data_IF_296137921926
#
_entry.id   IF_296137921926
#
_cell.length_a   1.000
_cell.length_b   1.000
_cell.length_c   1.000
_cell.angle_alpha   90.00
_cell.angle_beta   90.00
_cell.angle_gamma   90.00
#
_symmetry.space_group_name_H-M   'P 1'
#
loop_
_entity.id
_entity.type
_entity.pdbx_description
1 polymer ?
#
# COMPACT_ATOMS: atom_id res chain seq x y z
N UNK A 1 -12.07 -10.11 8.47
CA UNK A 1 -12.47 -9.90 7.01
C UNK A 1 -11.57 -8.51 6.92
N UNK A 2 -11.95 -7.86 7.54
CA UNK A 2 -10.49 -6.38 7.12
C UNK A 2 -9.96 -6.25 9.19
N UNK A 3 -8.92 -6.11 9.12
CA UNK A 3 -8.37 -5.23 10.15
C UNK A 3 -8.10 -3.84 10.19
N UNK A 4 -8.50 -2.96 10.78
CA UNK A 4 -7.84 -1.43 10.93
C UNK A 4 -7.49 -1.13 12.12
N UNK A 5 -6.20 -0.32 11.97
CA UNK A 5 -5.71 0.45 12.81
C UNK A 5 -5.72 1.96 12.21
N UNK A 6 -6.00 2.69 13.48
CA UNK A 6 -5.37 4.23 13.48
C UNK A 6 -3.81 4.72 14.06
N UNK A 7 -3.00 4.98 13.23
CA UNK A 7 -2.04 5.88 13.98
C UNK A 7 -1.28 7.70 13.47
N UNK A 8 -1.51 8.29 14.79
CA UNK A 8 -1.16 9.64 15.08
C UNK A 8 -0.10 9.89 14.69
N UNK A 9 0.34 10.66 13.39
CA UNK A 9 1.67 11.11 13.60
C UNK A 9 1.84 12.70 13.64
N UNK A 10 2.41 12.75 14.49
CA UNK A 10 2.84 14.13 15.01
C UNK A 10 1.14 15.03 15.02
N UNK A 11 1.37 16.28 14.99
CA UNK A 11 0.18 17.05 14.62
C UNK A 11 -0.56 17.59 13.34
N UNK A 12 -0.39 16.73 12.64
CA UNK A 12 -0.21 17.20 10.98
C UNK A 12 -0.61 16.26 10.07
N UNK A 13 -0.28 14.81 10.79
CA UNK A 13 -0.78 13.46 10.09
C UNK A 13 -1.33 12.86 10.72
N UNK A 14 -2.36 11.68 10.34
CA UNK A 14 -2.55 10.55 10.48
C UNK A 14 -2.64 9.35 9.59
N UNK A 15 -1.89 8.10 9.87
CA UNK A 15 -1.86 6.67 9.39
C UNK A 15 -3.06 5.77 9.52
N UNK A 16 -4.04 5.17 8.53
CA UNK A 16 -4.76 4.59 8.49
C UNK A 16 -4.12 3.14 7.87
N UNK A 17 -4.10 1.86 8.99
CA UNK A 17 -3.87 0.51 8.17
C UNK A 17 -4.72 -0.10 7.83
N UNK A 18 -5.19 -0.45 6.89
CA UNK A 18 -6.42 -1.94 6.66
C UNK A 18 -5.54 -3.22 6.22
N UNK A 19 -5.62 -3.94 7.03
CA UNK A 19 -5.22 -5.33 6.60
C UNK A 19 -6.70 -6.18 6.12
N UNK A 20 -6.15 -6.39 5.21
CA UNK A 20 -7.44 -7.47 4.20
C UNK A 20 -6.34 -8.56 4.20
N UNK A 21 -7.47 -9.77 4.57
CA UNK A 21 -6.94 -11.33 4.68
C UNK A 21 -7.60 -12.38 3.42
N UNK A 22 -6.86 -12.87 2.89
CA UNK A 22 -7.34 -13.60 1.75
C UNK A 22 -8.02 -14.97 2.21
N UNK A 23 -8.58 -15.41 2.58
CA UNK A 23 -9.69 -16.87 2.72
C UNK A 23 -9.03 -17.76 1.68
N UNK A 24 -8.28 -19.15 2.26
CA UNK A 24 -7.42 -20.06 1.06
C UNK A 24 -7.60 -20.59 0.02
N UNK A 25 -8.66 -20.06 -0.22
CA UNK A 25 -9.66 -20.67 -1.26
C UNK A 25 -10.45 -19.75 -2.42
N UNK A 26 -10.58 -18.51 -2.01
CA UNK A 26 -10.87 -17.35 -2.81
C UNK A 26 -9.70 -17.09 -3.49
N UNK A 27 -10.42 -17.08 -5.35
CA UNK A 27 -9.87 -16.05 -6.27
C UNK A 27 -9.89 -15.18 -6.54
N UNK A 28 -11.69 -14.31 -5.79
CA UNK A 28 -11.29 -12.65 -5.77
C UNK A 28 -11.84 -12.48 -4.65
N UNK A 29 -11.63 -11.05 -4.08
CA UNK A 29 -12.51 -11.08 -3.06
C UNK A 29 -12.89 -9.40 -3.04
N UNK A 30 -14.03 -8.98 -2.64
CA UNK A 30 -14.38 -7.83 -2.93
C UNK A 30 -14.96 -7.46 -2.17
N UNK A 31 -14.51 -5.92 -1.29
CA UNK A 31 -15.24 -5.35 -0.27
C UNK A 31 -15.26 -3.86 -0.63
N UNK A 32 -16.01 -3.22 0.64
CA UNK A 32 -16.75 -1.96 0.67
C UNK A 32 -15.74 -1.41 1.31
N UNK A 33 -15.46 0.08 1.83
CA UNK A 33 -14.88 0.33 2.88
C UNK A 33 -15.52 1.77 3.14
N UNK A 34 -16.09 2.34 4.14
CA UNK A 34 -16.67 3.52 4.08
C UNK A 34 -16.41 4.33 5.53
N UNK A 35 -15.23 5.21 5.46
CA UNK A 35 -14.84 6.36 6.62
C UNK A 35 -15.43 7.68 6.75
N UNK A 36 -16.02 7.96 7.41
CA UNK A 36 -16.75 8.84 7.84
C UNK A 36 -15.91 10.01 8.62
N UNK A 37 -15.43 10.86 8.46
CA UNK A 37 -14.60 12.17 8.83
C UNK A 37 -15.52 13.38 9.55
N UNK A 38 -15.57 13.54 11.12
CA UNK A 38 -16.43 14.38 11.36
C UNK A 38 -14.98 15.44 11.87
N UNK A 39 -14.96 16.71 11.11
CA UNK A 39 -14.60 17.66 11.15
C UNK A 39 -14.85 19.28 11.82
N UNK A 40 -14.13 19.71 12.70
CA UNK A 40 -14.69 21.31 13.13
C UNK A 40 -14.95 21.66 12.05
N UNK A 41 -15.94 22.91 12.25
CA UNK A 41 -15.83 23.95 10.91
C UNK A 41 -15.06 25.35 11.02
N UNK A 42 -14.41 25.02 12.68
CA UNK A 42 -13.22 26.12 11.77
C UNK A 42 -12.19 26.01 11.29
N UNK A 43 -12.03 24.53 10.64
CA UNK A 43 -11.38 24.07 9.19
C UNK A 43 -11.64 24.41 8.07
N UNK A 44 -12.43 25.22 8.05
CA UNK A 44 -13.68 25.72 6.94
C UNK A 44 -13.46 24.59 5.30
N UNK A 45 -13.42 23.42 5.96
CA UNK A 45 -13.63 22.21 4.87
C UNK A 45 -14.89 21.90 4.66
N UNK A 46 -15.46 22.54 3.46
CA UNK A 46 -16.67 22.42 3.19
C UNK A 46 -17.06 22.25 1.70
N UNK A 47 -18.49 22.19 0.84
CA UNK A 47 -18.51 21.57 -0.29
C UNK A 47 -18.13 22.60 -1.37
N UNK A 48 -17.52 24.07 -0.60
CA UNK A 48 -17.45 25.23 -1.71
C UNK A 48 -15.86 25.14 -1.72
N UNK A 49 -15.59 25.32 -0.48
CA UNK A 49 -13.87 25.62 -0.75
C UNK A 49 -12.96 24.40 -0.53
N UNK A 50 -13.42 23.04 -0.34
CA UNK A 50 -12.94 21.80 -0.39
C UNK A 50 -13.29 20.87 -0.97
N UNK A 51 -12.32 20.25 -2.54
CA UNK A 51 -13.14 19.76 -3.20
C UNK A 51 -12.56 18.05 -3.53
N UNK A 52 -13.52 16.64 -3.60
CA UNK A 52 -12.90 15.97 -3.41
C UNK A 52 -11.07 15.25 -4.36
N UNK A 53 -10.89 16.28 -5.24
CA UNK A 53 -9.59 16.54 -5.69
C UNK A 53 -8.75 17.09 -4.79
N UNK A 54 -8.66 17.91 -4.04
CA UNK A 54 -8.49 18.75 -3.13
C UNK A 54 -7.66 17.17 -1.42
N UNK A 55 -8.74 16.61 -1.03
CA UNK A 55 -8.46 15.53 -0.72
C UNK A 55 -7.60 14.21 -1.40
N UNK A 56 -7.92 13.76 -2.53
CA UNK A 56 -6.68 13.34 -3.29
C UNK A 56 -5.55 13.30 -3.16
N UNK A 57 -5.41 15.20 -3.38
CA UNK A 57 -3.87 15.27 -3.27
C UNK A 57 -3.16 15.42 -2.34
N UNK A 58 -3.63 15.49 -1.09
CA UNK A 58 -3.21 14.98 0.38
C UNK A 58 -3.65 13.47 0.98
N UNK A 59 -3.91 13.16 0.38
CA UNK A 59 -3.80 11.25 0.62
C UNK A 59 -2.92 10.50 -0.27
N UNK A 60 -1.60 9.45 0.57
CA UNK A 60 -0.85 9.11 -0.16
C UNK A 60 -1.20 7.56 0.13
N UNK A 61 -1.69 6.82 -0.87
CA UNK A 61 -2.02 5.15 -0.92
C UNK A 61 -0.45 4.53 -0.83
N UNK A 62 -0.35 3.35 -0.35
CA UNK A 62 0.34 2.17 -0.23
C UNK A 62 -0.51 1.05 -0.29
N UNK A 63 -0.05 0.32 -0.74
CA UNK A 63 -0.74 -1.33 -0.71
C UNK A 63 0.25 -1.96 -0.97
N UNK A 64 0.87 -2.66 0.01
CA UNK A 64 1.82 -4.26 -0.21
C UNK A 64 1.23 -5.23 0.66
N UNK A 65 2.30 -5.99 0.25
CA UNK A 65 1.94 -7.74 0.40
C UNK A 65 2.45 -7.60 1.63
N UNK A 66 2.43 -9.19 2.44
CA UNK A 66 3.10 -9.11 3.90
C UNK A 66 3.63 -10.97 3.00
N UNK A 67 5.06 -10.42 3.73
CA UNK A 67 5.88 -11.74 3.85
C UNK A 67 5.17 -12.87 4.09
N UNK A 68 5.59 -14.09 4.14
CA UNK A 68 4.71 -15.20 4.44
C UNK A 68 5.17 -15.44 5.91
N UNK A 69 4.16 -15.97 6.62
CA UNK A 69 4.60 -16.56 8.00
C UNK A 69 4.93 -18.52 8.26
N UNK A 70 6.10 -18.64 8.51
CA UNK A 70 6.41 -19.82 8.28
C UNK A 70 7.38 -19.77 9.67
N UNK A 71 7.69 -21.47 10.10
CA UNK A 71 8.69 -21.60 11.48
C UNK A 71 10.00 -20.80 11.17
N UNK A 72 10.93 -20.67 12.29
CA UNK A 72 11.92 -20.17 11.89
C UNK A 72 12.81 -21.69 11.52
N UNK A 73 12.38 -22.60 12.08
CA UNK A 73 13.18 -23.63 12.22
C UNK A 73 13.04 -24.14 10.43
N UNK A 74 12.23 -24.18 9.84
CA UNK A 74 11.52 -24.42 9.04
C UNK A 74 12.13 -23.72 7.20
N UNK A 75 12.85 -22.48 7.78
CA UNK A 75 13.47 -22.10 6.89
C UNK A 75 14.84 -22.74 6.12
N UNK A 76 15.11 -23.41 7.21
CA UNK A 76 16.25 -24.63 6.79
C UNK A 76 16.05 -25.83 6.36
N UNK A 77 15.13 -26.29 7.22
CA UNK A 77 14.55 -27.86 6.69
C UNK A 77 14.48 -28.23 5.03
N UNK A 78 14.48 -29.59 4.77
CA UNK A 78 15.01 -29.63 3.31
C UNK A 78 13.35 -29.37 2.92
N UNK A 79 13.30 -29.01 1.45
CA UNK A 79 12.45 -27.65 1.04
C UNK A 79 11.63 -26.09 1.80
N UNK A 80 12.61 -26.08 3.04
CA UNK A 80 12.18 -24.93 3.41
C UNK A 80 12.91 -23.64 2.51
N UNK A 81 12.42 -22.35 2.98
CA UNK A 81 12.91 -21.07 2.11
C UNK A 81 14.04 -21.37 1.55
N UNK A 82 15.11 -21.77 2.18
CA UNK A 82 16.69 -21.18 2.21
C UNK A 82 17.13 -22.80 1.29
N UNK A 83 16.38 -23.65 1.47
CA UNK A 83 17.05 -25.21 0.09
C UNK A 83 16.58 -24.54 -0.74
N UNK A 84 14.72 -24.47 -0.89
CA UNK A 84 14.47 -23.24 -1.96
C UNK A 84 15.27 -22.35 -2.80
N UNK A 85 15.82 -21.84 -2.04
CA UNK A 85 16.75 -20.43 -2.79
C UNK A 85 18.16 -21.25 -3.46
N UNK A 86 18.76 -22.22 -2.61
CA UNK A 86 19.98 -22.66 -2.47
C UNK A 86 19.69 -23.72 -3.97
N UNK A 87 18.94 -24.40 -4.09
CA UNK A 87 18.26 -25.14 -5.37
C UNK A 87 17.88 -24.64 -6.67
N UNK A 88 17.87 -23.43 -6.23
CA UNK A 88 17.58 -22.44 -7.34
C UNK A 88 18.99 -21.77 -7.99
N UNK A 89 19.30 -21.31 -6.90
CA UNK A 89 21.08 -20.67 -7.21
C UNK A 89 21.80 -21.84 -7.81
N UNK A 90 21.41 -23.03 -7.57
CA UNK A 90 22.48 -24.14 -8.46
C UNK A 90 21.39 -24.42 -9.41
N UNK A 91 20.53 -24.22 -10.25
CA UNK A 91 20.30 -24.03 -11.37
C UNK A 91 20.62 -22.87 -12.36
N UNK A 92 21.07 -21.57 -12.01
CA UNK A 92 21.48 -20.43 -12.72
C UNK A 92 22.96 -20.81 -12.77
N UNK A 93 22.80 -21.03 -13.95
CA UNK A 93 24.35 -21.25 -15.05
C UNK A 93 24.83 -20.46 -15.84
N UNK A 94 25.77 -19.95 -16.47
CA UNK A 94 26.64 -18.70 -16.97
C UNK A 94 25.47 -18.90 -18.93
N UNK A 95 24.86 -20.47 -18.95
CA UNK A 95 23.91 -20.30 -20.37
C UNK A 95 22.37 -19.84 -19.94
N UNK A 96 22.40 -19.62 -18.26
CA UNK A 96 20.60 -19.94 -17.89
C UNK A 96 21.07 -18.73 -17.14
N UNK A 97 21.07 -17.80 -17.13
CA UNK A 97 21.27 -16.74 -16.18
C UNK A 97 19.55 -16.07 -16.18
N UNK A 98 19.23 -15.95 -14.85
CA UNK A 98 17.93 -15.19 -14.14
C UNK A 98 18.28 -13.63 -14.32
N UNK A 99 17.01 -13.12 -15.19
CA UNK A 99 16.87 -11.58 -14.93
C UNK A 99 17.39 -10.97 -14.11
N UNK A 100 17.94 -9.74 -13.62
CA UNK A 100 18.45 -9.14 -12.28
C UNK A 100 17.38 -8.50 -11.13
N UNK A 101 15.62 -8.40 -12.36
CA UNK A 101 14.91 -8.37 -11.44
C UNK A 101 14.37 -9.69 -10.26
N UNK A 102 14.68 -10.81 -11.45
CA UNK A 102 14.20 -11.87 -11.03
C UNK A 102 14.98 -12.46 -9.40
N UNK A 103 16.35 -12.11 -9.82
CA UNK A 103 17.50 -12.47 -8.51
C UNK A 103 17.38 -11.80 -7.71
N UNK A 104 16.99 -10.53 -7.96
CA UNK A 104 16.73 -9.59 -6.59
C UNK A 104 15.54 -9.93 -6.01
N UNK A 105 14.58 -10.30 -6.35
CA UNK A 105 13.40 -10.47 -5.88
C UNK A 105 13.02 -12.05 -5.07
N UNK A 106 14.03 -12.74 -5.38
CA UNK A 106 13.98 -13.88 -4.94
C UNK A 106 14.99 -14.09 -3.33
N UNK A 107 16.02 -13.22 -3.45
CA UNK A 107 16.43 -12.70 -2.53
C UNK A 107 16.36 -12.07 -1.33
N UNK A 108 15.46 -10.76 -2.03
CA UNK A 108 14.66 -10.32 -1.17
C UNK A 108 13.34 -10.81 -0.43
N UNK A 109 13.07 -11.76 -0.94
CA UNK A 109 11.49 -12.78 -0.67
C UNK A 109 11.82 -13.51 0.52
N UNK A 110 13.65 -14.01 0.66
CA UNK A 110 14.27 -14.76 1.11
C UNK A 110 14.48 -13.81 2.67
N UNK A 111 15.32 -12.96 2.80
CA UNK A 111 15.22 -12.11 3.97
C UNK A 111 14.11 -11.48 4.59
N UNK A 112 13.10 -10.58 3.70
CA UNK A 112 12.15 -10.10 4.10
C UNK A 112 11.22 -11.25 5.04
N UNK A 113 10.87 -12.92 4.48
CA UNK A 113 10.47 -13.83 5.38
C UNK A 113 11.40 -14.03 6.16
N UNK A 114 12.60 -13.98 6.66
CA UNK A 114 13.62 -14.39 7.54
C UNK A 114 13.16 -12.81 8.75
N UNK A 115 13.80 -11.53 8.19
CA UNK A 115 13.22 -11.02 9.42
C UNK A 115 11.26 -10.63 9.97
N UNK A 116 11.18 -11.37 9.07
CA UNK A 116 9.07 -11.93 9.50
C UNK A 116 9.34 -12.79 10.78
N UNK A 117 9.77 -13.67 10.54
CA UNK A 117 9.89 -15.00 11.19
C UNK A 117 10.97 -14.67 12.87
N UNK A 118 11.82 -14.19 12.23
CA UNK A 118 12.60 -13.45 13.98
C UNK A 118 11.68 -12.82 14.54
N UNK A 119 11.23 -11.55 14.08
CA UNK A 119 10.24 -10.88 14.85
C UNK A 119 9.52 -11.07 15.15
N UNK A 120 8.64 -12.02 14.83
CA UNK A 120 7.78 -12.87 15.24
C UNK A 120 7.93 -13.75 16.27
N UNK A 121 9.26 -14.34 16.84
CA UNK A 121 9.37 -14.91 17.99
C UNK A 121 10.27 -14.19 18.46
N UNK A 122 10.94 -13.02 18.23
CA UNK A 122 11.25 -11.95 19.32
C UNK A 122 9.60 -11.41 20.46
N UNK A 123 8.47 -11.11 19.20
CA UNK A 123 7.60 -10.74 20.08
C UNK A 123 6.71 -11.69 20.71
N UNK A 124 7.21 -13.21 20.45
CA UNK A 124 6.24 -13.99 21.50
C UNK A 124 6.99 -14.27 22.94
N UNK A 125 8.51 -14.30 22.55
CA UNK A 125 9.61 -14.13 23.94
C UNK A 125 8.97 -13.26 25.24
N UNK A 126 8.79 -12.06 24.16
CA UNK A 126 8.55 -10.75 24.81
C UNK A 126 7.20 -10.87 25.45
N UNK A 127 5.97 -11.84 24.84
CA UNK A 127 4.79 -11.17 25.42
C UNK A 127 4.22 -12.87 26.15
N UNK A 128 5.06 -13.86 26.02
CA UNK A 128 4.68 -15.13 26.63
C UNK A 128 5.85 -15.67 27.46
N UNK A 129 5.80 -15.29 28.96
CA UNK A 129 6.86 -16.11 30.08
C UNK A 129 7.43 -17.34 29.76
N UNK A 130 6.21 -18.14 29.49
CA UNK A 130 6.64 -19.86 28.94
C UNK A 130 7.54 -19.81 28.01
N UNK A 131 7.74 -18.86 26.72
CA UNK A 131 8.61 -18.57 26.03
C UNK A 131 9.87 -18.38 26.24
N UNK A 132 9.90 -17.95 27.52
CA UNK A 132 10.99 -17.47 28.06
C UNK A 132 12.30 -18.73 28.64
N UNK A 133 11.86 -19.66 28.50
CA UNK A 133 12.99 -21.05 28.80
C UNK A 133 14.39 -20.70 28.42
N UNK A 134 15.17 -21.30 28.81
CA UNK A 134 16.33 -21.23 28.40
C UNK A 134 16.70 -22.09 26.88
N UNK A 135 15.86 -23.55 27.30
CA UNK A 135 15.79 -24.20 26.07
C UNK A 135 15.29 -23.77 24.76
N UNK A 136 14.17 -23.49 25.00
CA UNK A 136 13.83 -22.12 23.72
C UNK A 136 14.78 -21.20 23.32
N UNK A 137 15.11 -20.26 24.26
CA UNK A 137 16.41 -19.33 23.89
C UNK A 137 17.27 -19.46 23.16
N UNK A 138 17.89 -21.32 23.47
CA UNK A 138 19.08 -21.56 23.19
C UNK A 138 18.55 -21.99 21.93
N UNK A 139 17.63 -22.85 21.86
CA UNK A 139 17.22 -23.20 19.90
C UNK A 139 16.49 -21.95 19.18
N UNK A 140 16.23 -21.03 19.74
CA UNK A 140 15.78 -19.63 19.25
C UNK A 140 17.31 -18.96 18.37
N UNK A 141 18.06 -18.85 19.52
CA UNK A 141 19.08 -18.61 18.60
C UNK A 141 20.91 -19.46 17.73
N UNK A 142 20.31 -20.69 18.22
CA UNK A 142 20.69 -21.85 17.01
C UNK A 142 20.49 -21.52 15.73
N UNK A 143 18.69 -21.21 15.72
CA UNK A 143 18.26 -21.51 14.36
C UNK A 143 18.43 -20.72 13.79
N UNK A 144 18.54 -18.96 14.30
CA UNK A 144 18.95 -17.88 13.50
C UNK A 144 20.25 -17.95 13.15
N UNK A 145 21.24 -18.40 14.08
CA UNK A 145 22.73 -18.79 13.54
C UNK A 145 22.68 -19.50 12.43
N UNK A 146 21.97 -21.13 12.58
CA UNK A 146 22.00 -21.69 11.47
C UNK A 146 21.35 -20.99 9.98
N UNK A 147 20.09 -20.32 10.08
CA UNK A 147 19.56 -19.55 9.01
C UNK A 147 20.73 -18.32 8.66
N UNK A 148 21.31 -17.39 9.30
CA UNK A 148 22.28 -16.49 8.51
C UNK A 148 23.97 -17.60 8.10
N UNK A 149 23.95 -18.44 8.72
CA UNK A 149 25.52 -19.57 8.58
C UNK A 149 25.14 -20.04 6.89
N UNK A 150 24.46 -20.67 6.80
CA UNK A 150 23.80 -21.13 5.92
C UNK A 150 23.43 -19.98 4.23
N UNK A 151 23.02 -19.24 4.67
CA UNK A 151 22.85 -18.06 3.53
C UNK A 151 24.02 -17.55 3.27
N UNK A 152 25.10 -17.43 4.38
CA UNK A 152 26.65 -17.04 4.42
C UNK A 152 26.79 -17.74 3.02
N UNK A 153 27.30 -18.96 3.27
CA UNK A 153 27.96 -20.38 2.47
C UNK A 153 27.12 -20.15 1.15
N UNK A 154 26.07 -19.92 0.34
CA UNK A 154 25.55 -19.26 -0.72
C UNK A 154 26.83 -18.00 -1.52
N UNK A 155 27.04 -17.54 -0.85
CA UNK A 155 28.06 -16.53 -1.28
C UNK A 155 28.85 -16.45 -2.38
N UNK A 156 29.43 -17.50 -2.06
CA UNK A 156 30.30 -17.93 -3.22
C UNK A 156 30.03 -18.23 -4.84
N UNK A 157 28.82 -18.71 -4.84
CA UNK A 157 27.79 -18.90 -5.76
C UNK A 157 27.12 -17.76 -6.41
N UNK A 158 26.40 -17.08 -5.38
CA UNK A 158 25.96 -15.84 -5.69
C UNK A 158 26.60 -15.04 -5.71
N UNK A 159 28.18 -14.50 -5.65
CA UNK A 159 29.09 -13.50 -6.36
C UNK A 159 29.34 -13.70 -7.62
N UNK A 160 29.28 -15.44 -8.30
CA UNK A 160 29.18 -15.34 -9.52
C UNK A 160 28.43 -15.36 -10.61
N UNK A 161 27.41 -15.31 -10.20
CA UNK A 161 25.85 -14.63 -11.03
C UNK A 161 25.90 -13.15 -10.77
N UNK A 162 26.16 -12.42 -9.57
CA UNK A 162 25.79 -11.02 -9.25
C UNK A 162 27.19 -10.43 -10.24
N UNK A 163 28.14 -10.87 -10.26
CA UNK A 163 29.24 -10.32 -11.59
C UNK A 163 28.47 -10.33 -12.65
N UNK A 164 28.16 -11.37 -13.55
CA UNK A 164 27.42 -11.51 -14.51
C UNK A 164 26.19 -11.07 -15.05
N UNK A 165 25.42 -9.89 -13.97
CA UNK A 165 24.02 -9.63 -13.71
C UNK A 165 24.17 -8.11 -13.49
N UNK A 166 25.24 -7.70 -13.00
CA UNK A 166 26.01 -6.79 -11.77
C UNK A 166 24.60 -6.21 -11.30
N UNK A 167 24.72 -7.27 -10.06
CA UNK A 167 24.25 -6.88 -8.52
C UNK A 167 24.90 -6.49 -7.56
N UNK A 168 23.97 -6.56 -6.38
CA UNK A 168 25.17 -6.49 -4.83
C UNK A 168 23.88 -7.09 -4.00
N UNK A 169 22.49 -7.37 -4.69
CA UNK A 169 21.53 -7.79 -4.07
C UNK A 169 21.79 -8.74 -2.81
N UNK A 170 22.64 -9.78 -3.11
CA UNK A 170 22.98 -11.04 -1.72
C UNK A 170 23.70 -9.99 -0.63
N UNK A 171 24.66 -9.61 -1.27
CA UNK A 171 25.29 -8.50 0.20
C UNK A 171 24.50 -7.65 0.60
N UNK A 172 23.60 -6.89 0.06
CA UNK A 172 22.50 -5.55 0.46
C UNK A 172 21.32 -6.72 1.38
N UNK A 173 21.16 -8.36 1.22
CA UNK A 173 20.29 -8.96 2.01
C UNK A 173 20.91 -9.68 3.02
N UNK A 174 21.93 -9.86 3.21
CA UNK A 174 22.73 -10.32 4.49
C UNK A 174 23.32 -9.07 5.29
N UNK A 175 23.51 -7.96 4.76
CA UNK A 175 23.61 -6.70 5.78
C UNK A 175 22.13 -6.15 6.25
N UNK A 176 21.07 -6.52 5.73
CA UNK A 176 19.86 -6.34 6.04
C UNK A 176 19.47 -7.50 7.19
N UNK A 177 19.72 -8.60 7.11
CA UNK A 177 18.99 -9.43 7.97
C UNK A 177 20.03 -9.71 9.01
N UNK A 178 21.18 -9.10 9.11
CA UNK A 178 22.28 -9.46 10.08
C UNK A 178 22.22 -8.04 10.75
N UNK A 179 21.59 -6.65 10.57
CA UNK A 179 21.41 -5.59 11.46
C UNK A 179 19.60 -5.71 11.75
N UNK A 180 19.32 -6.67 11.30
CA UNK A 180 17.84 -6.65 12.06
C UNK A 180 17.47 -7.53 12.92
N UNK A 181 18.71 -8.86 12.82
CA UNK A 181 19.02 -9.76 13.88
C UNK A 181 19.54 -9.06 14.89
N UNK A 182 20.54 -8.09 14.70
CA UNK A 182 21.17 -7.25 16.04
C UNK A 182 20.16 -6.45 16.84
N UNK A 183 19.33 -5.80 15.81
CA UNK A 183 18.38 -4.96 16.36
C UNK A 183 17.50 -5.91 17.59
N UNK A 184 16.68 -6.99 16.71
CA UNK A 184 16.04 -7.68 17.49
C UNK A 184 16.33 -8.55 18.82
N UNK A 185 17.86 -8.77 18.72
CA UNK A 185 18.36 -9.28 20.28
C UNK A 185 18.60 -7.95 20.88
N UNK A 186 19.21 -7.18 20.36
CA UNK A 186 19.03 -5.67 21.40
C UNK A 186 17.63 -5.37 22.24
N UNK A 187 16.40 -5.55 21.52
CA UNK A 187 15.00 -5.67 21.79
C UNK A 187 15.01 -6.41 23.27
N UNK A 188 15.41 -8.25 23.29
CA UNK A 188 15.25 -8.77 23.86
C UNK A 188 16.44 -8.53 25.23
N UNK A 189 17.92 -7.86 25.18
CA UNK A 189 18.32 -7.53 26.31
C UNK A 189 17.91 -6.43 27.14
N UNK A 190 16.91 -5.72 26.25
CA UNK A 190 16.90 -3.98 26.50
C UNK A 190 15.94 -4.98 28.40
N UNK A 191 15.42 -6.14 28.49
CA UNK A 191 15.23 -6.65 29.72
C UNK A 191 16.07 -7.27 30.44
N UNK A 192 16.35 -7.00 31.62
CA UNK A 192 17.06 -7.54 32.63
C UNK A 192 17.01 -8.81 33.14
N UNK A 193 16.10 -9.47 33.33
CA UNK A 193 15.77 -10.36 33.87
C UNK A 193 15.69 -11.39 32.82
N UNK A 194 16.11 -10.94 31.07
CA UNK A 194 16.03 -12.15 30.59
C UNK A 194 16.76 -13.50 30.49
N UNK A 195 16.22 -14.51 30.28
CA UNK A 195 17.00 -15.53 30.66
C UNK A 195 18.28 -15.72 29.45
N UNK A 196 19.10 -16.97 29.71
CA UNK A 196 20.45 -16.57 29.09
C UNK A 196 21.01 -15.26 28.72
N UNK A 197 21.04 -14.31 29.38
CA UNK A 197 21.12 -12.93 28.86
C UNK A 197 23.15 -12.76 28.52
N UNK A 198 23.43 -13.29 28.44
CA UNK A 198 24.73 -13.56 28.71
C UNK A 198 24.87 -13.71 26.93
N UNK A 199 24.50 -15.15 27.12
CA UNK A 199 24.75 -15.99 25.57
C UNK A 199 24.45 -15.18 24.38
N UNK A 200 22.94 -14.47 24.74
CA UNK A 200 22.19 -13.78 23.72
C UNK A 200 22.95 -12.39 23.47
N UNK A 201 23.95 -12.36 24.53
CA UNK A 201 24.44 -10.76 24.50
C UNK A 201 25.75 -11.10 23.14
N UNK A 202 26.56 -12.48 24.12
CA UNK A 202 27.90 -12.96 22.94
C UNK A 202 27.16 -13.07 21.48
N UNK A 203 25.92 -13.53 20.95
CA UNK A 203 25.20 -13.83 19.69
C UNK A 203 25.55 -12.16 18.95
N UNK A 204 24.81 -11.09 20.20
CA UNK A 204 24.73 -10.23 19.77
C UNK A 204 25.93 -9.37 19.01
N UNK A 205 26.89 -9.66 20.19
CA UNK A 205 28.84 -9.23 19.93
C UNK A 205 28.76 -9.54 18.45
N UNK A 206 28.78 -10.99 18.34
CA UNK A 206 28.90 -11.70 16.97
C UNK A 206 28.62 -10.92 16.20
N UNK A 207 27.17 -11.12 15.76
CA UNK A 207 26.65 -9.94 14.61
C UNK A 207 27.19 -9.00 14.38
N UNK A 208 27.28 -8.13 15.60
CA UNK A 208 27.99 -6.65 15.53
C UNK A 208 29.65 -7.30 15.02
N UNK A 209 30.17 -7.60 15.58
CA UNK A 209 31.63 -8.05 14.82
C UNK A 209 31.64 -8.11 13.13
N UNK A 210 30.66 -9.06 12.85
CA UNK A 210 30.26 -9.74 11.59
C UNK A 210 29.80 -7.89 10.83
N UNK A 211 29.45 -7.71 10.96
CA UNK A 211 28.43 -6.18 9.99
C UNK A 211 30.21 -5.57 9.97
N UNK A 212 30.67 -4.95 11.38
CA UNK A 212 31.86 -4.14 11.25
C UNK A 212 32.64 -4.75 10.37
N UNK A 213 33.07 -6.19 10.00
CA UNK A 213 34.30 -6.12 9.49
C UNK A 213 33.63 -6.33 7.96
N UNK A 214 32.46 -7.07 7.29
CA UNK A 214 32.38 -6.91 5.96
C UNK A 214 31.09 -5.92 5.37
N UNK A 215 30.53 -5.04 6.34
CA UNK A 215 30.07 -3.75 6.13
C UNK A 215 30.40 -2.60 7.16
N UNK A 216 31.33 -1.90 6.94
CA UNK A 216 32.38 -1.15 7.53
C UNK A 216 31.05 -0.13 8.01
N UNK A 217 30.69 1.03 6.64
CA UNK A 217 29.63 1.97 6.55
C UNK A 217 28.42 1.56 7.21
N UNK A 218 27.93 0.45 7.83
CA UNK A 218 27.29 0.42 8.98
C UNK A 218 27.16 1.04 9.90
N UNK A 219 28.48 1.54 10.58
CA UNK A 219 28.74 2.30 11.49
C UNK A 219 29.05 3.37 11.44
N UNK A 220 29.43 4.04 12.22
CA UNK A 220 29.99 5.96 12.18
C UNK A 220 31.35 5.31 12.53
N UNK A 221 32.34 6.59 11.95
CA UNK A 221 33.60 6.47 11.39
C UNK A 221 34.13 7.63 11.66
N UNK A 222 35.38 8.26 11.93
CA UNK A 222 35.71 9.45 11.58
C UNK A 222 35.63 9.85 9.95
N UNK A 223 35.27 8.93 9.43
CA UNK A 223 35.19 9.58 8.02
C UNK A 223 33.72 9.03 7.59
N UNK A 224 32.79 8.87 8.23
CA UNK A 224 31.47 8.13 8.59
C UNK A 224 30.90 8.89 9.11
N UNK A 225 29.74 10.18 8.64
CA UNK A 225 29.24 10.47 9.54
C UNK A 225 27.98 10.05 9.66
N UNK A 226 27.31 10.19 11.09
CA UNK A 226 26.15 9.21 11.47
C UNK A 226 24.84 9.36 10.81
N UNK A 227 24.82 10.46 9.90
CA UNK A 227 23.29 10.55 8.85
C UNK A 227 23.72 9.79 7.90
N UNK A 228 25.21 9.79 7.55
CA UNK A 228 25.54 8.40 5.79
C UNK A 228 24.88 7.32 6.85
N UNK A 229 25.34 6.73 7.97
CA UNK A 229 24.85 5.38 8.38
C UNK A 229 23.17 5.41 8.42
N UNK A 230 22.04 6.50 8.84
CA UNK A 230 21.34 6.52 8.44
C UNK A 230 20.40 6.79 7.24
N UNK A 231 21.04 7.21 6.62
CA UNK A 231 20.39 7.29 4.99
C UNK A 231 20.82 5.97 4.68
N UNK A 232 21.62 5.25 4.91
CA UNK A 232 22.48 4.22 4.15
C UNK A 232 21.28 2.83 4.72
N UNK A 233 21.02 3.07 5.98
CA UNK A 233 20.06 1.48 6.89
C UNK A 233 18.91 1.84 6.09
N UNK A 234 18.56 3.51 5.62
CA UNK A 234 16.89 3.78 5.19
C UNK A 234 16.74 3.34 3.67
N UNK A 235 17.98 3.55 3.02
CA UNK A 235 17.84 2.90 1.70
C UNK A 235 17.75 1.49 1.68
N UNK A 236 18.92 0.95 2.00
CA UNK A 236 18.64 -1.01 1.98
C UNK A 236 16.79 -1.47 2.56
N UNK A 237 16.73 -0.37 3.52
CA UNK A 237 15.69 -0.91 3.96
C UNK A 237 13.91 -0.92 2.74
N UNK A 238 14.44 0.53 1.94
CA UNK A 238 13.52 0.97 0.64
C UNK A 238 13.78 -0.29 -0.27
N UNK A 239 14.58 -0.54 -1.33
CA UNK A 239 15.27 -1.61 -1.41
C UNK A 239 14.78 -2.49 -1.39
N UNK A 240 15.21 -3.33 -0.29
CA UNK A 240 14.63 -4.87 0.38
C UNK A 240 12.68 -4.79 0.18
N UNK A 241 12.14 -3.87 0.85
CA UNK A 241 10.66 -3.96 0.74
C UNK A 241 10.02 -3.35 0.00
N UNK A 242 10.94 -3.34 -1.37
CA UNK A 242 10.15 -2.46 -2.57
C UNK A 242 9.51 -3.73 -3.23
N UNK A 243 9.98 -5.11 -3.18
CA UNK A 243 9.41 -6.01 -3.51
C UNK A 243 7.70 -6.36 -3.13
N UNK A 244 7.34 -5.83 -1.95
CA UNK A 244 6.26 -6.31 -1.16
C UNK A 244 5.53 -4.94 -1.75
N UNK A 245 5.83 -3.96 -2.15
CA UNK A 245 5.36 -2.89 -2.75
C UNK A 245 4.00 -3.16 -4.30
N UNK A 246 3.03 -3.07 -3.91
CA UNK A 246 2.22 -2.84 -5.45
C UNK A 246 2.15 -1.35 -6.10
N UNK A 247 2.36 -1.51 -7.28
CA UNK A 247 2.74 -0.58 -8.44
C UNK A 247 0.75 -0.22 -8.70
N UNK A 248 0.94 1.41 -8.02
CA UNK A 248 -0.43 2.20 -7.56
C UNK A 248 -0.63 2.96 -9.02
N UNK A 249 -1.14 2.61 -10.28
CA UNK A 249 -1.74 3.24 -11.31
C UNK A 249 -2.80 4.10 -11.06
N UNK A 250 -3.08 5.63 -11.28
CA UNK A 250 -4.09 6.49 -10.96
C UNK A 250 -4.51 6.34 -12.32
N UNK A 251 -5.97 5.83 -12.87
CA UNK A 251 -6.81 6.83 -13.72
C UNK A 251 -7.85 7.95 -13.26
N UNK A 252 -8.46 8.45 -14.06
CA UNK A 252 -9.57 9.02 -13.62
C UNK A 252 -10.92 8.45 -13.81
N UNK A 253 -12.10 8.44 -13.11
CA UNK A 253 -13.44 8.00 -12.98
C UNK A 253 -13.77 7.17 -14.48
N UNK A 254 -14.62 6.64 -14.05
CA UNK A 254 -15.39 6.25 -15.82
C UNK A 254 -15.39 7.48 -17.06
N UNK A 255 -14.66 7.35 -18.05
CA UNK A 255 -15.29 9.06 -18.43
C UNK A 255 -15.77 8.40 -19.72
N UNK A 256 -16.42 7.05 -19.80
CA UNK A 256 -17.76 6.51 -20.66
C UNK A 256 -18.99 6.93 -20.08
N UNK A 257 -18.78 6.99 -19.26
CA UNK A 257 -20.10 6.83 -18.36
C UNK A 257 -20.54 8.46 -18.69
N UNK A 258 -19.39 9.34 -18.39
CA UNK A 258 -19.56 10.65 -18.14
C UNK A 258 -19.59 11.11 -19.45
N UNK A 259 -19.34 10.58 -20.76
CA UNK A 259 -19.19 10.94 -21.76
C UNK A 259 -21.22 10.80 -22.07
N UNK A 260 -21.67 9.73 -21.92
CA UNK A 260 -23.07 8.85 -21.78
C UNK A 260 -23.78 9.87 -21.52
N UNK A 261 -23.78 9.90 -20.12
CA UNK A 261 -24.84 11.33 -18.96
C UNK A 261 -24.88 12.66 -20.50
N UNK A 262 -23.42 12.66 -20.42
CA UNK A 262 -23.51 14.32 -21.47
C UNK A 262 -24.17 14.19 -22.82
N UNK A 263 -24.36 12.85 -23.16
CA UNK A 263 -24.71 12.56 -24.49
C UNK A 263 -26.08 12.73 -24.49
N UNK A 264 -26.57 11.92 -23.62
CA UNK A 264 -28.06 12.19 -22.93
C UNK A 264 -28.79 13.53 -23.03
N UNK A 265 -28.05 13.93 -22.32
CA UNK A 265 -28.34 15.74 -21.53
C UNK A 265 -28.39 16.58 -23.63
N UNK A 266 -27.80 16.09 -24.15
CA UNK A 266 -27.71 16.87 -25.56
C UNK A 266 -28.54 16.06 -26.29
N UNK A 267 -28.68 14.77 -25.80
CA UNK A 267 -30.58 14.44 -26.59
C UNK A 267 -31.41 15.10 -26.74
N UNK A 268 -32.20 15.25 -25.07
CA UNK A 268 -33.05 15.63 -24.30
C UNK A 268 -33.08 17.45 -25.17
N UNK A 269 -32.00 17.85 -25.01
CA UNK A 269 -31.87 19.03 -25.33
C UNK A 269 -32.15 19.85 -27.07
N UNK A 270 -31.86 18.44 -27.77
CA UNK A 270 -31.79 18.51 -29.20
C UNK A 270 -33.37 17.93 -29.47
N UNK A 271 -34.29 17.13 -29.04
CA UNK A 271 -35.74 16.85 -29.02
C UNK A 271 -36.39 18.42 -28.85
N UNK A 272 -36.02 18.84 -27.80
CA UNK A 272 -36.85 20.16 -27.04
C UNK A 272 -36.73 21.23 -28.30
N UNK A 273 -35.62 21.25 -28.72
CA UNK A 273 -35.23 22.23 -29.59
C UNK A 273 -36.02 22.12 -31.12
N UNK A 274 -35.73 20.57 -31.30
CA UNK A 274 -36.81 20.51 -32.70
C UNK A 274 -38.32 20.60 -32.48
N UNK A 275 -39.17 19.97 -31.35
CA UNK A 275 -40.24 20.41 -31.27
C UNK A 275 -40.62 22.06 -31.24
N UNK A 276 -39.60 22.30 -30.28
CA UNK A 276 -40.07 24.15 -30.74
C UNK A 276 -39.96 25.07 -32.33
N UNK A 277 -39.02 24.20 -33.06
CA UNK A 277 -38.67 24.41 -34.05
C UNK A 277 -39.99 24.44 -34.98
N UNK A 278 -40.63 22.64 -35.13
CA UNK A 278 -41.62 22.31 -35.64
C UNK A 278 -43.04 23.07 -35.08
N UNK A 279 -43.09 23.23 -33.88
CA UNK A 279 -44.25 23.79 -33.63
C UNK A 279 -44.48 25.40 -33.81
N UNK A 280 -43.16 26.38 -33.71
CA UNK A 280 -43.05 27.41 -34.50
C UNK A 280 -43.18 27.63 -35.93
N UNK A 281 -42.79 26.91 -36.69
CA UNK A 281 -42.83 26.47 -38.20
C UNK A 281 -44.05 26.36 -38.64
N UNK A 282 -44.94 25.34 -37.61
CA UNK A 282 -46.06 24.85 -38.00
C UNK A 282 -47.07 26.38 -38.00
N UNK A 283 -46.96 27.30 -36.99
CA UNK A 283 -47.54 28.34 -36.80
C UNK A 283 -47.62 29.82 -37.43
N UNK A 284 -46.26 29.53 -37.93
CA UNK A 284 -45.78 30.91 -38.66
C UNK A 284 -45.62 30.92 -40.06
N UNK A 285 -45.33 29.28 -40.81
CA UNK A 285 -44.68 29.42 -42.25
C UNK A 285 -43.05 29.56 -41.95
N UNK A 286 -42.43 28.99 -43.08
CA UNK A 286 -41.15 28.67 -43.34
C UNK A 286 -39.92 30.08 -43.38
N UNK A 287 -40.23 31.15 -43.47
CA UNK A 287 -39.91 32.45 -43.35
C UNK A 287 -40.35 33.59 -42.96
N UNK A 288 -40.99 33.47 -41.65
CA UNK A 288 -40.60 34.70 -41.01
C UNK A 288 -40.36 35.19 -40.04
N UNK A 289 -40.08 36.62 -39.57
CA UNK A 289 -39.38 37.12 -38.89
C UNK A 289 -39.43 36.99 -37.78
N UNK A 290 -40.85 36.39 -37.20
CA UNK A 290 -41.30 35.88 -35.65
C UNK A 290 -40.56 34.04 -35.72
N UNK A 291 -40.75 33.24 -36.51
CA UNK A 291 -39.81 31.64 -36.70
C UNK A 291 -38.37 32.23 -36.66
N UNK A 292 -37.45 33.19 -37.15
CA UNK A 292 -36.54 33.34 -36.93
C UNK A 292 -36.07 33.61 -35.49
N UNK A 293 -36.68 35.04 -35.01
CA UNK A 293 -36.51 35.16 -33.48
C UNK A 293 -36.76 33.66 -32.26
N UNK A 294 -37.92 33.11 -32.98
CA UNK A 294 -37.88 32.23 -32.29
C UNK A 294 -36.79 31.23 -31.69
N UNK A 295 -36.38 30.94 -33.33
CA UNK A 295 -35.39 29.98 -33.10
C UNK A 295 -33.74 30.12 -32.54
N UNK A 296 -33.31 31.31 -32.32
CA UNK A 296 -32.78 32.20 -31.74
C UNK A 296 -33.00 31.92 -30.24
N UNK A 297 -34.29 32.34 -30.10
CA UNK A 297 -34.70 31.69 -28.67
C UNK A 297 -34.85 30.85 -28.21
N UNK A 298 -35.30 29.48 -29.08
CA UNK A 298 -34.79 28.24 -29.05
C UNK A 298 -34.14 27.59 -28.81
N UNK A 299 -32.35 28.19 -29.69
CA UNK A 299 -31.37 27.71 -29.28
C UNK A 299 -30.30 28.41 -28.41
N UNK A 300 -30.66 28.79 -27.56
CA UNK A 300 -30.05 29.92 -26.30
C UNK A 300 -30.53 29.07 -25.29
N UNK A 301 -32.04 28.43 -25.23
CA UNK A 301 -32.83 27.82 -24.28
C UNK A 301 -32.38 26.45 -24.51
N UNK A 302 -31.94 25.96 -25.75
CA UNK A 302 -30.84 24.62 -26.00
C UNK A 302 -30.27 24.55 -25.07
N UNK A 303 -29.25 25.28 -25.30
CA UNK A 303 -28.07 25.62 -24.89
C UNK A 303 -27.71 25.33 -22.80
N UNK A 304 -28.93 26.15 -22.80
CA UNK A 304 -29.29 26.57 -21.35
C UNK A 304 -29.79 25.23 -20.37
N UNK A 305 -30.98 24.57 -21.44
CA UNK A 305 -31.02 23.47 -20.49
C UNK A 305 -30.00 22.37 -20.62
N UNK A 306 -29.31 21.81 -21.70
CA UNK A 306 -28.26 21.35 -21.61
C UNK A 306 -27.23 21.68 -20.52
N UNK A 307 -27.33 22.60 -20.71
CA UNK A 307 -25.90 22.96 -19.19
C UNK A 307 -26.42 22.45 -17.93
N UNK A 308 -27.55 22.84 -18.03
CA UNK A 308 -28.56 22.17 -16.57
C UNK A 308 -28.64 20.79 -16.04
N UNK A 309 -29.06 20.15 -17.54
CA UNK A 309 -29.14 18.81 -17.61
C UNK A 309 -27.98 18.28 -17.24
N UNK A 310 -26.55 18.53 -18.03
CA UNK A 310 -25.72 18.11 -17.61
C UNK A 310 -25.19 18.06 -16.01
N UNK A 311 -25.75 19.60 -15.46
CA UNK A 311 -25.26 19.21 -14.28
C UNK A 311 -26.27 18.94 -13.40
N UNK A 312 -27.52 18.91 -13.63
CA UNK A 312 -28.82 17.60 -13.04
C UNK A 312 -27.99 16.39 -12.90
N UNK A 313 -27.88 15.83 -13.89
CA UNK A 313 -27.60 14.03 -14.15
C UNK A 313 -26.69 13.71 -13.79
N UNK A 314 -25.57 15.06 -13.82
CA UNK A 314 -24.14 14.93 -12.84
C UNK A 314 -24.41 14.48 -11.98
N UNK A 315 -25.33 15.30 -10.91
CA UNK A 315 -25.60 14.85 -9.66
C UNK A 315 -26.41 13.69 -9.25
N UNK A 316 -27.15 13.04 -9.93
CA UNK A 316 -27.73 12.38 -9.90
C UNK A 316 -27.19 11.38 -9.80
N UNK A 317 -25.84 10.87 -10.82
CA UNK A 317 -25.36 9.71 -11.09
C UNK A 317 -24.15 9.86 -10.18
N UNK A 318 -23.79 10.90 -10.03
CA UNK A 318 -22.34 11.23 -9.19
C UNK A 318 -21.95 9.92 -8.03
N UNK A 319 -23.00 9.45 -7.32
CA UNK A 319 -23.13 8.56 -6.73
C UNK A 319 -22.70 6.98 -7.08
N UNK A 320 -22.61 6.76 -8.43
CA UNK A 320 -22.86 5.85 -9.42
C UNK A 320 -20.94 5.65 -9.79
N UNK A 321 -20.37 7.23 -9.81
CA UNK A 321 -19.46 7.42 -10.79
C UNK A 321 -18.30 7.59 -9.86
N UNK A 322 -16.95 7.03 -9.49
CA UNK A 322 -16.33 6.74 -8.81
C UNK A 322 -15.22 7.96 -8.94
N UNK A 323 -14.64 8.72 -8.35
CA UNK A 323 -14.05 10.55 -7.92
C UNK A 323 -12.72 9.50 -8.94
N UNK A 324 -12.01 8.65 -8.37
CA UNK A 324 -10.87 8.05 -8.71
C UNK A 324 -11.04 6.37 -9.18
N UNK A 325 -10.15 5.87 -9.50
CA UNK A 325 -9.87 4.70 -10.09
C UNK A 325 -7.99 4.57 -10.15
N UNK A 326 -7.80 3.37 -9.28
CA UNK A 326 -6.49 2.57 -8.64
C UNK A 326 -6.46 1.60 -9.50
N UNK A 327 -5.80 1.12 -10.51
CA UNK A 327 -5.02 -0.27 -10.64
C UNK A 327 -4.04 -0.53 -10.02
N UNK A 328 -3.88 -1.57 -9.67
CA UNK A 328 -3.07 -2.34 -8.66
C UNK A 328 -2.45 -3.63 -9.50
N UNK A 329 -0.95 -2.82 -9.94
CA UNK A 329 -0.01 -3.54 -10.64
C UNK A 329 0.67 -4.55 -9.47
N UNK A 330 1.39 -5.72 -10.24
CA UNK A 330 2.84 -6.32 -9.64
C UNK A 330 3.52 -6.43 -10.72
N UNK A 331 4.97 -6.44 -10.12
CA UNK A 331 5.83 -6.20 -10.69
C UNK A 331 6.12 -7.80 -11.47
N UNK A 332 6.81 -7.52 -13.19
CA UNK A 332 6.73 -8.54 -14.04
C UNK A 332 5.03 -8.89 -14.62
N UNK A 333 3.86 -8.51 -14.35
CA UNK A 333 2.38 -8.87 -14.55
C UNK A 333 2.32 -7.91 -14.93
N UNK A 334 1.72 -7.71 -16.61
CA UNK A 334 1.55 -6.80 -17.70
C UNK A 334 -0.32 -6.48 -17.02
N UNK A 335 -1.36 -7.58 -16.66
CA UNK A 335 -2.65 -7.64 -16.09
C UNK A 335 -2.93 -6.91 -14.58
N UNK A 336 -3.48 -5.49 -14.76
CA UNK A 336 -3.94 -5.30 -13.48
C UNK A 336 -4.49 -6.79 -12.51
N UNK A 337 -3.67 -6.80 -11.33
CA UNK A 337 -3.94 -7.61 -10.07
C UNK A 337 -5.17 -7.16 -9.26
N UNK A 338 -5.55 -6.37 -9.22
CA UNK A 338 -6.67 -5.18 -8.80
C UNK A 338 -7.28 -4.21 -8.70
N UNK A 339 -8.61 -3.92 -8.46
CA UNK A 339 -8.96 -2.53 -8.80
C UNK A 339 -9.48 -1.99 -7.84
N UNK A 340 -8.96 -0.82 -7.03
CA UNK A 340 -10.07 -0.16 -6.01
C UNK A 340 -10.24 1.21 -6.79
N UNK A 341 -11.84 1.50 -6.05
CA UNK A 341 -12.65 2.99 -7.26
C UNK A 341 -12.90 3.32 -5.54
N UNK A 342 -12.39 4.61 -5.64
CA UNK A 342 -12.44 5.68 -4.73
C UNK A 342 -13.38 6.77 -4.79
N UNK A 343 -14.32 7.08 -3.83
CA UNK A 343 -15.63 8.36 -3.77
C UNK A 343 -15.33 8.99 -2.64
N UNK A 344 -15.45 10.04 -2.67
CA UNK A 344 -15.44 11.58 -1.58
C UNK A 344 -16.25 12.39 -1.82
N UNK A 345 -17.24 12.52 -0.69
CA UNK A 345 -18.46 13.18 -0.94
C UNK A 345 -18.84 13.79 1.29
N UNK A 346 -19.02 15.23 0.32
CA UNK A 346 -20.19 15.55 1.25
C UNK A 346 -21.19 14.85 1.95
N UNK A 347 -21.91 14.74 3.17
CA UNK A 347 -22.73 13.68 3.21
C UNK A 347 -23.72 14.46 3.84
N UNK A 348 -25.29 15.02 4.10
CA UNK A 348 -25.82 15.88 5.16
C UNK A 348 -26.12 14.74 5.84
N UNK A 349 -26.35 15.49 7.38
CA UNK A 349 -26.52 14.73 8.50
C UNK A 349 -27.58 13.41 8.60
N UNK A 350 -28.92 13.90 7.71
CA UNK A 350 -29.86 13.54 7.10
C UNK A 350 -29.90 12.07 6.38
N UNK A 351 -28.59 11.90 6.43
CA UNK A 351 -28.14 10.79 5.12
C UNK A 351 -27.57 9.16 6.14
N UNK A 352 -26.89 9.84 7.00
CA UNK A 352 -26.15 9.39 7.63
C UNK A 352 -26.61 7.75 8.74
N UNK A 353 -26.51 6.67 8.37
CA UNK A 353 -27.02 5.76 8.90
C UNK A 353 -27.30 6.16 10.55
N UNK A 354 -28.24 5.82 11.74
CA UNK A 354 -28.82 5.83 12.97
C UNK A 354 -27.44 5.90 13.95
N UNK A 355 -27.21 4.65 13.23
CA UNK A 355 -25.51 3.90 14.28
C UNK A 355 -24.82 5.30 14.20
N UNK A 356 -24.20 5.60 13.08
CA UNK A 356 -23.16 6.84 12.70
C UNK A 356 -23.31 8.19 13.46
N UNK A 357 -24.51 8.43 13.58
CA UNK A 357 -25.33 9.31 14.15
C UNK A 357 -25.03 9.53 15.90
N UNK A 358 -25.67 8.05 16.10
CA UNK A 358 -24.82 8.58 18.29
C UNK A 358 -23.53 8.30 17.67
N UNK A 359 -23.09 7.72 17.31
CA UNK A 359 -21.38 7.65 17.75
C UNK A 359 -21.02 8.83 17.44
N UNK A 360 -21.22 10.07 16.90
CA UNK A 360 -21.09 11.14 16.64
C UNK A 360 -21.43 12.02 17.74
N UNK A 361 -23.11 11.99 18.11
CA UNK A 361 -23.60 12.78 19.44
C UNK A 361 -22.67 12.67 21.05
N UNK A 362 -22.48 11.15 20.82
CA UNK A 362 -21.46 10.22 22.02
C UNK A 362 -19.84 11.30 22.15
N UNK A 363 -19.26 11.56 20.79
CA UNK A 363 -18.13 12.16 21.00
C UNK A 363 -18.46 14.03 21.42
N UNK A 364 -19.55 14.10 20.25
CA UNK A 364 -19.63 15.65 20.82
C UNK A 364 -19.63 15.94 22.28
N UNK A 365 -20.90 14.91 22.79
CA UNK A 365 -21.35 14.82 24.56
C UNK A 365 -19.69 14.70 25.27
N UNK A 366 -18.76 13.86 24.86
CA UNK A 366 -17.59 14.01 25.67
C UNK A 366 -18.09 12.77 26.66
N UNK A 367 -18.83 11.55 25.98
CA UNK A 367 -19.21 10.20 27.30
C UNK A 367 -18.15 9.43 26.26
N UNK A 368 -17.02 8.74 26.76
CA UNK A 368 -16.20 7.83 26.88
C UNK A 368 -16.63 6.92 27.27
N UNK A 369 -16.97 5.94 27.16
CA UNK A 369 -17.44 4.60 27.46
C UNK A 369 -16.28 3.59 27.54
#
# INVERSE_FOLDING_TARGET
MIKESLKIHGKKQFEIKQKVLFPRKSKEIRYQVETFFFLPSSLQINPDLYTASNLQRSLKNYIRLRPPTVKLSSLTDENGALDELKQWLQQCTPQNLPSLDEYENRLKRYALTFKRTVRLNVKMVSQNPQRQTPEYLAEFMANIAKCLCTYRELATQSTKIEEAIHSNAFSYCDEFMTYYTMNYLRDLLADKQMPLREEIRHFWYQEMRYLKKQYPDCFPSDETDAELVTYRRNLLKKYINRYLYLEIRHKRGLPLLLHSIYGIAAAISMLFATVIAFFWQGKYGALSANLFLAMVIGYIFKDRLKEVGREQLYRLFQKWIPDRQLRIYREGVKAPVGICKESFRFINENMLSPDIREMRQKIALGQFS
#
